data_IF_685797302895
#
_entry.id   IF_685797302895
#
_cell.length_a   1.000
_cell.length_b   1.000
_cell.length_c   1.000
_cell.angle_alpha   90.00
_cell.angle_beta   90.00
_cell.angle_gamma   90.00
#
_symmetry.space_group_name_H-M   'P 1'
#
loop_
_entity.id
_entity.type
_entity.pdbx_description
1 polymer ?
#
# COMPACT_ATOMS: atom_id res chain seq x y z
N UNK A 1 -71.71 -21.92 19.87
CA UNK A 1 -70.62 -21.20 19.86
C UNK A 1 -70.05 -21.10 19.15
N UNK A 2 -69.26 -19.61 18.63
CA UNK A 2 -68.15 -20.11 17.40
C UNK A 2 -68.42 -19.94 15.91
N UNK A 3 -68.80 -18.39 15.49
CA UNK A 3 -68.75 -18.16 14.01
C UNK A 3 -67.02 -17.71 13.99
N UNK A 4 -66.24 -18.58 12.63
CA UNK A 4 -65.45 -17.69 11.94
C UNK A 4 -64.81 -17.85 10.61
N UNK A 5 -64.98 -16.41 9.89
CA UNK A 5 -64.67 -16.76 8.43
C UNK A 5 -63.28 -16.18 7.85
N UNK A 6 -62.49 -17.10 6.95
CA UNK A 6 -62.04 -16.25 5.50
C UNK A 6 -61.38 -17.08 4.73
N UNK A 7 -62.18 -16.62 3.35
CA UNK A 7 -61.35 -15.67 2.80
C UNK A 7 -60.13 -15.85 2.19
N UNK A 8 -60.65 -16.40 0.88
CA UNK A 8 -59.70 -16.16 -0.51
C UNK A 8 -58.46 -15.58 -0.72
N UNK A 9 -57.26 -16.35 -1.08
CA UNK A 9 -56.48 -15.39 -2.12
C UNK A 9 -55.98 -16.70 -3.49
N UNK A 10 -56.65 -15.42 -4.73
CA UNK A 10 -55.82 -15.73 -5.95
C UNK A 10 -54.78 -15.79 -6.27
N UNK A 11 -54.51 -16.84 -7.00
CA UNK A 11 -52.98 -17.37 -7.71
C UNK A 11 -52.94 -16.74 -8.87
N UNK A 12 -52.83 -15.00 -9.62
CA UNK A 12 -52.24 -14.55 -10.59
C UNK A 12 -50.98 -14.45 -10.98
N UNK A 13 -50.29 -15.00 -11.95
CA UNK A 13 -49.08 -14.37 -12.80
C UNK A 13 -47.81 -13.61 -12.39
N UNK A 14 -47.23 -14.05 -13.31
CA UNK A 14 -46.18 -12.87 -14.13
C UNK A 14 -45.02 -12.27 -13.85
N UNK A 15 -43.78 -11.61 -14.21
CA UNK A 15 -43.70 -12.31 -15.71
C UNK A 15 -41.97 -11.43 -15.35
N UNK A 16 -40.94 -12.09 -16.14
CA UNK A 16 -39.96 -11.92 -16.21
C UNK A 16 -39.62 -10.09 -16.87
N UNK A 17 -38.91 -9.34 -15.94
CA UNK A 17 -38.60 -7.83 -16.47
C UNK A 17 -37.10 -7.86 -16.48
N UNK A 18 -36.71 -7.97 -18.33
CA UNK A 18 -35.55 -7.56 -18.41
C UNK A 18 -35.63 -6.13 -18.35
N UNK A 19 -34.50 -5.00 -17.45
CA UNK A 19 -34.00 -3.73 -17.18
C UNK A 19 -32.74 -3.92 -17.35
N UNK A 20 -32.38 -3.65 -19.03
CA UNK A 20 -31.02 -2.92 -19.12
C UNK A 20 -30.91 -1.90 -18.97
N UNK A 21 -30.17 -1.52 -17.96
CA UNK A 21 -30.22 -0.12 -17.75
C UNK A 21 -28.42 0.40 -18.23
N UNK A 22 -28.57 1.51 -19.50
CA UNK A 22 -27.50 1.91 -19.88
C UNK A 22 -27.11 2.60 -18.79
N UNK A 23 -25.70 2.21 -18.23
CA UNK A 23 -24.62 3.04 -16.94
C UNK A 23 -24.06 4.54 -17.57
N UNK A 24 -25.29 5.30 -17.99
CA UNK A 24 -24.19 6.61 -18.62
C UNK A 24 -24.45 7.64 -17.37
N UNK A 25 -23.21 7.67 -16.45
CA UNK A 25 -23.10 8.80 -14.95
C UNK A 25 -21.82 8.62 -14.47
N UNK A 26 -21.27 8.92 -15.34
CA UNK A 26 -19.85 9.89 -14.69
C UNK A 26 -20.13 10.84 -13.43
N UNK A 27 -20.65 10.89 -11.99
CA UNK A 27 -21.50 11.42 -11.34
C UNK A 27 -20.11 11.60 -10.55
N UNK A 28 -20.16 12.63 -10.09
CA UNK A 28 -18.96 13.64 -9.55
C UNK A 28 -18.87 12.77 -7.67
N UNK A 29 -19.31 11.72 -7.40
CA UNK A 29 -19.72 11.27 -6.48
C UNK A 29 -18.03 10.06 -5.71
N UNK A 30 -17.16 9.50 -7.06
CA UNK A 30 -16.76 8.57 -7.02
C UNK A 30 -15.00 9.25 -7.27
N UNK A 31 -15.14 10.60 -6.98
CA UNK A 31 -13.10 11.43 -6.67
C UNK A 31 -12.86 10.79 -5.45
N UNK A 32 -11.90 10.09 -4.94
CA UNK A 32 -11.16 10.07 -3.64
C UNK A 32 -10.50 11.32 -3.60
N UNK A 33 -10.71 11.74 -2.39
CA UNK A 33 -8.92 12.71 -2.02
C UNK A 33 -8.00 12.52 -2.47
N UNK A 34 -6.81 13.45 -2.98
CA UNK A 34 -5.91 12.72 -3.43
C UNK A 34 -4.74 11.76 -2.02
N UNK A 35 -4.95 12.00 -1.06
CA UNK A 35 -4.35 11.33 0.01
C UNK A 35 -5.10 9.62 -0.26
N UNK A 36 -5.94 9.41 -0.76
CA UNK A 36 -7.36 8.54 -0.67
C UNK A 36 -6.74 7.84 -1.54
N UNK A 37 -6.49 8.22 -2.82
CA UNK A 37 -6.28 8.33 -4.13
C UNK A 37 -4.85 7.45 -4.39
N UNK A 38 -4.09 7.75 -3.92
CA UNK A 38 -2.77 7.31 -3.23
C UNK A 38 -2.58 6.07 -2.35
N UNK A 39 -3.56 5.66 -1.54
CA UNK A 39 -3.64 4.66 -0.77
C UNK A 39 -4.08 3.33 -1.39
N UNK A 40 -5.21 3.49 -2.43
CA UNK A 40 -5.93 2.68 -3.44
C UNK A 40 -4.52 2.37 -4.52
N UNK A 41 -4.56 3.04 -5.43
CA UNK A 41 -3.25 2.87 -5.89
C UNK A 41 -2.17 1.95 -5.82
N UNK A 42 -1.58 3.03 -4.49
CA UNK A 42 -0.25 1.73 -3.36
C UNK A 42 -1.02 0.42 -3.52
N UNK A 43 -1.97 0.53 -3.02
CA UNK A 43 -2.34 -1.45 -2.81
C UNK A 43 -2.56 -1.72 -4.40
N UNK A 44 -2.88 -1.16 -4.83
CA UNK A 44 -3.10 -2.01 -6.73
C UNK A 44 -1.93 -1.96 -6.92
N UNK A 45 -0.43 -1.49 -6.95
CA UNK A 45 0.82 -1.70 -7.44
C UNK A 45 1.18 -2.56 -6.54
N UNK A 46 1.31 -2.81 -5.29
CA UNK A 46 1.57 -3.92 -4.56
C UNK A 46 0.77 -5.16 -5.20
N UNK A 47 -0.36 -5.06 -5.60
CA UNK A 47 -0.93 -6.64 -5.84
C UNK A 47 -0.42 -6.89 -7.07
N UNK A 48 -0.48 -5.75 -7.95
CA UNK A 48 0.22 -6.02 -9.51
C UNK A 48 1.74 -7.09 -9.36
N UNK A 49 2.37 -6.57 -7.79
CA UNK A 49 3.77 -7.07 -8.04
C UNK A 49 3.64 -8.55 -7.46
N UNK A 50 2.30 -8.99 -6.86
CA UNK A 50 2.48 -10.68 -6.50
C UNK A 50 1.63 -11.02 -5.09
N UNK A 51 1.93 -9.16 -3.95
CA UNK A 51 1.67 -8.84 -2.82
C UNK A 51 -0.19 -8.89 -2.76
N UNK A 52 -1.09 -10.06 -3.09
CA UNK A 52 -2.24 -10.72 -3.02
C UNK A 52 -2.80 -9.76 -2.06
N UNK A 53 -2.08 -9.86 -0.41
CA UNK A 53 -3.29 -9.20 0.56
C UNK A 53 -1.95 -8.72 1.12
N UNK A 54 -1.59 -6.98 0.80
CA UNK A 54 -0.25 -6.15 1.57
C UNK A 54 -0.81 -5.85 2.87
N UNK A 55 0.21 -5.84 3.74
CA UNK A 55 0.02 -5.25 5.30
C UNK A 55 -0.35 -4.13 5.28
N UNK A 56 -0.83 -3.34 5.78
CA UNK A 56 -1.47 -1.80 6.56
C UNK A 56 0.26 -1.14 6.83
N UNK A 57 0.98 -1.53 7.50
CA UNK A 57 1.97 -1.22 7.21
C UNK A 57 3.29 -1.05 6.11
N UNK A 58 2.90 -2.08 5.40
CA UNK A 58 3.67 -1.94 3.86
C UNK A 58 2.80 -0.52 3.33
N UNK A 59 1.79 -0.72 2.73
CA UNK A 59 0.77 0.56 1.95
C UNK A 59 1.14 1.78 3.19
N UNK A 60 1.42 1.82 4.04
CA UNK A 60 1.58 2.94 4.81
C UNK A 60 2.88 3.70 4.61
N UNK A 61 3.92 2.14 4.54
CA UNK A 61 5.01 2.94 4.08
C UNK A 61 5.21 2.91 2.39
N UNK A 62 4.70 2.81 1.62
CA UNK A 62 4.64 2.95 0.27
C UNK A 62 3.51 4.12 -0.52
N UNK A 63 2.92 4.28 0.38
CA UNK A 63 1.93 5.40 0.51
C UNK A 63 2.09 7.13 0.32
N UNK A 64 3.66 7.26 1.28
CA UNK A 64 4.07 8.17 1.96
C UNK A 64 3.18 8.49 2.75
N UNK A 65 1.89 7.95 3.53
CA UNK A 65 1.28 8.26 4.59
C UNK A 65 2.03 7.91 6.37
N UNK A 66 3.11 8.65 6.10
CA UNK A 66 3.95 7.95 7.16
C UNK A 66 3.86 9.09 8.43
N UNK A 67 3.36 10.15 8.76
CA UNK A 67 3.05 11.15 9.76
C UNK A 67 2.80 10.21 10.98
N UNK A 68 1.30 9.91 11.11
CA UNK A 68 0.61 8.91 12.20
C UNK A 68 -0.03 7.73 11.53
N UNK A 69 0.15 6.91 12.49
CA UNK A 69 -0.74 5.29 12.68
C UNK A 69 -2.24 5.78 12.55
N UNK A 70 -2.45 6.62 12.86
CA UNK A 70 -4.03 7.13 13.51
C UNK A 70 -4.68 7.49 12.34
N UNK A 71 -4.01 8.83 11.78
CA UNK A 71 -4.53 9.35 10.37
C UNK A 71 -4.46 8.67 8.99
N UNK A 72 -3.34 7.26 9.17
CA UNK A 72 -3.18 6.27 8.07
C UNK A 72 -4.62 5.34 8.36
N UNK A 73 -4.87 5.05 9.36
CA UNK A 73 -6.19 4.11 10.17
C UNK A 73 -7.68 4.56 9.88
N UNK A 74 -8.17 6.32 10.27
CA UNK A 74 -8.79 7.06 9.68
C UNK A 74 -9.13 7.13 8.13
N UNK A 75 -7.65 7.16 6.95
CA UNK A 75 -7.66 6.73 5.76
C UNK A 75 -8.72 5.98 5.13
N UNK A 76 -8.09 4.28 6.11
CA UNK A 76 -8.41 3.24 5.73
C UNK A 76 -10.17 3.44 5.52
N UNK A 77 -10.03 3.95 7.12
CA UNK A 77 -11.73 3.27 7.70
C UNK A 77 -12.20 3.91 6.49
N UNK A 78 -12.33 5.07 6.14
CA UNK A 78 -13.09 6.15 4.91
C UNK A 78 -13.33 4.99 3.91
N UNK A 79 -12.01 4.74 3.03
CA UNK A 79 -11.72 3.88 2.08
C UNK A 79 -12.77 2.47 1.93
N UNK A 80 -12.69 2.08 3.34
CA UNK A 80 -13.43 0.73 3.57
C UNK A 80 -15.01 1.27 3.86
N UNK A 81 -15.19 2.45 4.21
CA UNK A 81 -16.78 2.70 4.27
C UNK A 81 -17.07 3.06 3.00
N UNK A 82 -16.29 3.52 1.89
CA UNK A 82 -16.54 4.10 0.50
C UNK A 82 -16.92 2.89 -0.80
N UNK A 83 -16.21 1.18 -0.02
CA UNK A 83 -16.05 0.49 -0.74
C UNK A 83 -14.83 -0.10 -1.72
N UNK A 84 -13.57 0.87 -1.51
CA UNK A 84 -12.86 0.75 -2.38
C UNK A 84 -11.90 -0.63 -1.65
N UNK A 85 -11.52 -0.83 -0.62
CA UNK A 85 -11.04 -1.51 0.02
C UNK A 85 -11.40 -2.43 1.47
N UNK A 86 -11.06 -3.53 1.43
CA UNK A 86 -11.53 -4.42 2.64
C UNK A 86 -10.38 -4.87 3.68
N UNK A 87 -10.51 -5.10 4.89
CA UNK A 87 -9.53 -5.46 5.54
C UNK A 87 -9.12 -6.83 5.70
N UNK A 88 -8.30 -7.91 5.36
CA UNK A 88 -8.28 -9.00 5.69
C UNK A 88 -7.73 -9.50 7.03
N UNK A 89 -7.38 -10.71 7.35
CA UNK A 89 -6.47 -11.49 8.47
C UNK A 89 -5.32 -10.95 8.52
N UNK A 90 -5.27 -10.82 9.45
CA UNK A 90 -3.34 -9.99 10.42
C UNK A 90 -3.04 -8.68 9.64
N UNK A 91 -4.45 -7.60 10.07
CA UNK A 91 -4.03 -6.39 9.49
C UNK A 91 -3.59 -6.15 7.73
N UNK A 92 -4.17 -7.19 6.89
CA UNK A 92 -3.84 -7.42 5.52
C UNK A 92 -5.13 -6.09 4.85
N UNK A 93 -4.87 -5.82 3.45
CA UNK A 93 -5.70 -4.91 2.98
C UNK A 93 -6.02 -5.64 1.51
N UNK A 94 -7.36 -5.29 1.11
CA UNK A 94 -7.79 -6.57 0.07
C UNK A 94 -8.47 -5.12 -0.79
N UNK A 95 -7.99 -5.12 -2.34
CA UNK A 95 -8.92 -4.42 -2.91
C UNK A 95 -9.94 -4.98 -3.78
N UNK A 96 -10.58 -4.23 -3.13
CA UNK A 96 -12.02 -4.44 -3.96
C UNK A 96 -11.98 -4.67 -5.26
N UNK A 97 -13.10 -4.72 -6.50
CA UNK A 97 -13.57 -4.57 -7.53
C UNK A 97 -14.13 -3.07 -7.57
N UNK A 98 -14.66 -2.75 -6.72
CA UNK A 98 -15.03 -1.26 -6.92
C UNK A 98 -13.74 -0.18 -6.76
N UNK A 99 -12.69 -0.51 -6.40
CA UNK A 99 -11.17 -0.48 -5.82
C UNK A 99 -10.15 -0.75 -6.96
N UNK A 100 -10.26 -1.84 -7.60
CA UNK A 100 -9.70 -2.05 -8.67
C UNK A 100 -10.10 -1.31 -10.23
N UNK A 101 -11.33 -0.96 -10.21
CA UNK A 101 -12.37 -0.50 -11.23
C UNK A 101 -11.62 0.55 -11.47
N UNK A 102 -11.88 1.63 -10.25
CA UNK A 102 -11.51 2.86 -10.20
C UNK A 102 -9.73 3.42 -10.14
N UNK A 103 -9.23 2.14 -10.09
CA UNK A 103 -7.50 3.00 -10.69
C UNK A 103 -7.55 2.11 -12.00
N UNK A 104 -8.15 1.14 -12.41
CA UNK A 104 -7.87 0.49 -13.93
C UNK A 104 -6.72 -0.38 -13.78
N UNK A 105 -6.70 -0.82 -14.93
CA UNK A 105 -5.46 -1.95 -14.73
C UNK A 105 -3.58 -0.98 -14.33
N UNK A 106 -3.53 -1.92 -13.40
CA UNK A 106 -1.48 -1.79 -13.05
C UNK A 106 -0.80 -2.81 -14.28
N UNK A 107 -0.23 -2.07 -15.06
CA UNK A 107 0.81 -2.92 -15.53
C UNK A 107 1.79 -3.67 -14.75
N UNK A 108 1.95 -4.41 -14.72
CA UNK A 108 2.99 -5.01 -14.17
C UNK A 108 4.38 -5.07 -14.54
N UNK A 109 4.39 -5.25 -16.18
CA UNK A 109 5.86 -5.01 -16.76
C UNK A 109 6.34 -3.57 -16.95
N UNK A 110 5.47 -2.38 -16.54
CA UNK A 110 5.90 -0.92 -16.10
C UNK A 110 6.30 -0.65 -14.47
N UNK A 111 6.47 -1.68 -13.84
CA UNK A 111 6.59 -1.86 -12.65
C UNK A 111 8.23 -2.05 -12.49
N UNK A 112 9.19 -1.65 -12.64
CA UNK A 112 10.56 -2.27 -12.56
C UNK A 112 10.91 -1.75 -10.94
N UNK A 113 12.03 -2.51 -10.40
CA UNK A 113 12.61 -2.33 -9.00
C UNK A 113 13.37 -0.75 -9.04
N UNK A 114 13.42 -0.53 -10.37
CA UNK A 114 14.08 1.17 -10.43
C UNK A 114 12.88 2.05 -10.32
N UNK A 115 12.10 1.76 -10.47
CA UNK A 115 11.00 2.79 -10.51
C UNK A 115 9.98 2.95 -9.11
N UNK A 116 10.08 1.36 -8.53
CA UNK A 116 9.75 1.45 -7.25
C UNK A 116 10.91 1.83 -6.18
N UNK A 117 11.98 1.92 -6.40
CA UNK A 117 12.77 2.16 -5.45
C UNK A 117 13.40 3.74 -5.92
N UNK A 118 12.89 3.96 -6.90
CA UNK A 118 12.98 5.81 -7.06
C UNK A 118 11.72 6.32 -6.15
N UNK A 119 10.23 5.52 -6.26
CA UNK A 119 9.31 5.90 -5.38
C UNK A 119 9.60 5.92 -3.68
N UNK A 120 10.30 5.01 -3.62
CA UNK A 120 10.94 4.82 -2.03
C UNK A 120 11.93 5.94 -1.52
N UNK A 121 12.86 6.19 -2.83
CA UNK A 121 14.39 7.41 -2.28
C UNK A 121 12.94 8.83 -2.52
N UNK A 122 12.21 8.99 -2.93
CA UNK A 122 11.21 9.94 -2.81
C UNK A 122 11.05 10.31 -1.52
N UNK A 123 10.55 9.42 -0.93
CA UNK A 123 10.30 9.56 0.90
C UNK A 123 11.46 10.21 1.70
N UNK A 124 12.49 9.97 1.45
CA UNK A 124 14.01 9.69 1.97
C UNK A 124 14.59 10.83 1.91
N UNK A 125 15.44 11.75 2.86
CA UNK A 125 16.09 12.66 2.88
C UNK A 125 17.40 12.71 1.83
N UNK A 126 17.99 13.36 1.26
CA UNK A 126 18.81 13.37 0.73
C UNK A 126 20.26 12.61 1.11
N UNK A 127 20.47 12.57 2.43
CA UNK A 127 21.55 12.06 3.23
C UNK A 127 21.27 10.32 3.23
N UNK A 128 20.18 10.33 3.31
CA UNK A 128 19.28 8.46 3.53
C UNK A 128 18.88 8.14 2.40
N UNK A 129 19.19 8.67 0.89
CA UNK A 129 19.21 7.75 -0.26
C UNK A 129 20.40 7.79 -0.65
N UNK A 130 21.82 8.48 0.04
CA UNK A 130 23.15 8.11 -0.42
C UNK A 130 23.23 6.53 0.16
N UNK A 131 22.26 6.72 1.47
CA UNK A 131 22.46 5.53 2.39
C UNK A 131 21.84 4.13 1.25
N UNK A 132 20.85 4.39 0.54
CA UNK A 132 19.60 3.89 0.47
C UNK A 132 20.94 3.41 -1.10
N UNK A 133 21.42 4.53 -1.63
CA UNK A 133 22.24 3.99 -3.24
C UNK A 133 22.90 2.83 -2.87
N UNK A 134 23.67 3.02 -1.54
CA UNK A 134 24.93 2.41 -1.35
C UNK A 134 24.81 0.87 -0.78
N UNK A 135 23.49 0.87 -0.74
CA UNK A 135 22.80 -0.55 -0.29
C UNK A 135 22.24 -0.94 -1.51
N UNK A 136 22.07 -0.50 -2.48
CA UNK A 136 21.18 -1.01 -3.77
C UNK A 136 21.64 -2.73 -4.16
N UNK A 137 22.92 -2.77 -3.93
CA UNK A 137 23.24 -4.33 -4.53
C UNK A 137 22.72 -5.65 -3.80
N UNK A 138 21.89 -4.50 -2.33
CA UNK A 138 21.12 -5.87 -1.82
C UNK A 138 22.30 -6.61 -0.62
N UNK A 139 23.82 -6.55 -0.89
CA UNK A 139 24.31 -7.01 0.17
C UNK A 139 24.81 -6.31 1.87
N UNK A 140 25.22 -7.39 2.63
CA UNK A 140 25.02 -7.06 4.08
C UNK A 140 26.36 -6.67 3.86
N UNK A 141 26.32 -4.84 4.41
CA UNK A 141 27.48 -4.43 4.44
C UNK A 141 27.75 -3.67 5.91
N UNK A 142 28.93 -3.44 6.16
CA UNK A 142 29.14 -2.98 7.62
C UNK A 142 28.95 -1.34 7.85
N UNK A 143 27.68 -1.11 8.66
CA UNK A 143 27.52 0.56 8.79
C UNK A 143 28.85 1.45 9.11
N UNK A 144 30.09 1.28 9.88
CA UNK A 144 31.34 1.93 9.80
C UNK A 144 32.00 2.18 8.71
N UNK A 145 31.86 1.39 7.66
CA UNK A 145 32.37 1.00 6.40
C UNK A 145 31.39 2.08 5.32
N UNK A 146 30.21 1.70 5.34
CA UNK A 146 29.17 2.60 4.78
C UNK A 146 28.95 4.28 4.98
N UNK A 147 29.18 4.38 6.81
CA UNK A 147 29.64 6.02 7.19
C UNK A 147 30.59 6.44 6.45
N UNK A 148 31.85 6.01 6.53
CA UNK A 148 32.98 6.35 6.06
C UNK A 148 32.91 7.01 4.66
N UNK A 149 32.48 6.02 3.70
CA UNK A 149 32.36 5.86 2.26
C UNK A 149 31.82 6.96 1.83
N UNK A 150 30.33 7.03 2.57
CA UNK A 150 29.42 8.79 2.59
C UNK A 150 29.53 9.82 3.12
N UNK A 151 31.20 9.98 3.55
CA UNK A 151 31.95 11.35 4.55
C UNK A 151 30.96 11.83 5.47
N UNK A 152 30.17 10.61 6.40
CA UNK A 152 29.81 10.97 7.53
C UNK A 152 31.02 11.20 9.02
N UNK A 153 30.94 12.35 9.68
CA UNK A 153 31.61 12.38 10.57
C UNK A 153 31.76 11.49 11.91
N UNK A 154 32.57 10.79 11.58
CA UNK A 154 33.10 9.37 12.36
C UNK A 154 33.08 9.94 13.89
N UNK A 155 33.31 11.01 14.55
CA UNK A 155 33.65 11.19 15.91
C UNK A 155 32.20 11.36 15.84
N UNK A 156 31.24 11.68 15.30
CA UNK A 156 29.72 11.84 15.61
C UNK A 156 28.77 11.09 14.55
N UNK A 157 28.37 9.65 14.82
CA UNK A 157 27.60 9.27 13.97
C UNK A 157 25.90 9.68 14.43
N UNK A 158 25.78 10.26 15.17
CA UNK A 158 24.35 9.94 15.28
C UNK A 158 23.48 10.67 14.53
N UNK A 159 23.98 11.46 13.35
CA UNK A 159 23.38 11.42 11.88
C UNK A 159 23.09 10.60 11.47
N UNK A 160 24.28 9.59 11.15
CA UNK A 160 23.82 8.24 10.26
C UNK A 160 23.03 7.39 10.51
N UNK A 161 23.18 7.26 12.11
CA UNK A 161 22.03 6.26 13.19
C UNK A 161 20.79 6.92 13.04
N UNK A 162 20.24 8.08 12.56
CA UNK A 162 18.92 8.86 12.97
C UNK A 162 18.61 8.31 11.17
N UNK A 163 18.98 8.50 10.11
CA UNK A 163 18.91 8.14 9.32
C UNK A 163 18.84 6.77 8.92
N UNK A 164 19.82 5.60 9.56
CA UNK A 164 19.06 4.37 9.62
C UNK A 164 17.79 3.95 10.34
N UNK A 165 17.54 4.67 11.86
CA UNK A 165 16.65 4.41 12.20
C UNK A 165 15.34 4.62 11.28
N UNK A 166 15.39 6.03 10.78
CA UNK A 166 14.32 6.32 9.73
C UNK A 166 13.50 5.50 9.04
N UNK A 167 14.86 5.03 7.98
CA UNK A 167 14.85 3.99 6.57
C UNK A 167 14.29 2.42 7.54
N UNK A 168 14.52 2.25 8.35
CA UNK A 168 13.95 1.05 9.34
C UNK A 168 12.53 1.03 10.06
N UNK A 169 12.61 2.51 10.43
CA UNK A 169 10.59 2.70 10.26
C UNK A 169 9.75 2.40 9.36
N UNK A 170 10.18 2.66 7.73
CA UNK A 170 9.94 2.92 6.93
C UNK A 170 9.73 1.39 6.75
N UNK A 171 10.69 0.66 7.29
CA UNK A 171 11.01 -0.93 6.98
C UNK A 171 11.47 -1.63 5.69
N UNK A 172 12.80 -0.50 4.94
CA UNK A 172 13.68 -0.52 3.84
C UNK A 172 14.80 -1.00 4.25
N UNK A 173 15.21 -1.33 5.44
CA UNK A 173 16.17 -1.59 5.83
C UNK A 173 16.27 -2.87 6.85
N UNK A 174 16.95 -3.97 6.49
CA UNK A 174 17.04 -4.48 7.60
C UNK A 174 18.26 -4.85 8.32
N UNK A 175 18.47 -5.26 9.84
CA UNK A 175 19.81 -5.38 10.11
C UNK A 175 20.17 -6.76 10.43
N UNK A 176 20.78 -7.92 9.71
CA UNK A 176 20.98 -8.85 10.25
C UNK A 176 21.57 -8.99 11.51
N UNK A 177 23.18 -8.64 11.49
CA UNK A 177 23.18 -8.28 12.46
C UNK A 177 23.56 -6.82 13.29
N UNK A 178 24.34 -6.92 14.56
CA UNK A 178 23.91 -5.39 15.57
C UNK A 178 25.00 -4.34 14.14
N UNK A 179 25.94 -4.98 14.22
CA UNK A 179 27.03 -4.19 12.95
C UNK A 179 26.88 -3.52 11.93
N UNK A 180 25.76 -4.59 11.26
CA UNK A 180 26.12 -4.52 9.64
C UNK A 180 24.29 -3.97 9.07
N UNK A 181 23.78 -3.89 8.16
CA UNK A 181 22.77 -3.45 7.20
C UNK A 181 22.50 -4.21 5.84
N UNK A 182 21.48 -3.76 5.46
CA UNK A 182 21.19 -4.73 4.45
C UNK A 182 19.65 -3.68 3.96
N UNK A 183 19.30 -3.23 2.26
CA UNK A 183 18.00 -3.36 2.27
C UNK A 183 17.08 -5.03 2.34
N UNK A 184 15.73 -4.16 2.78
CA UNK A 184 14.82 -5.08 2.71
C UNK A 184 14.29 -5.47 1.61
N UNK A 185 14.17 -7.26 1.60
CA UNK A 185 13.99 -8.02 0.88
C UNK A 185 12.44 -7.16 -0.29
N UNK A 186 11.78 -6.15 0.25
CA UNK A 186 10.52 -5.60 -0.02
C UNK A 186 11.28 -4.29 -0.89
N UNK A 187 12.48 -3.96 -0.79
CA UNK A 187 13.24 -3.16 -2.16
C UNK A 187 13.26 -3.71 -2.98
N UNK A 188 13.52 -4.89 -3.31
CA UNK A 188 13.52 -6.14 -4.31
C UNK A 188 12.15 -6.54 -5.03
N UNK A 189 10.92 -6.61 -5.02
CA UNK A 189 10.03 -7.52 -5.01
C UNK A 189 9.85 -7.68 -6.26
N UNK A 190 10.73 -7.68 -7.29
CA UNK A 190 10.62 -8.84 -8.28
C UNK A 190 11.84 -9.18 -8.44
N UNK A 191 12.69 -9.79 -7.31
CA UNK A 191 14.27 -10.09 -7.28
C UNK A 191 15.37 -9.05 -6.79
N UNK A 192 16.19 -9.77 -6.69
CA UNK A 192 17.79 -9.43 -6.65
C UNK A 192 18.49 -9.97 -7.52
N UNK A 193 18.57 -9.04 -9.02
CA UNK A 193 19.42 -9.43 -9.91
C UNK A 193 20.96 -9.62 -9.73
#
# INVERSE_FOLDING_TARGET
MGKSTNKARKLTASSASKNSAKYQGSSSLDQLKPKLHIIVQTIAKLVAIGMECPLRKDVQSFSGNTKTEAGFTKNLGLLRKQGFVEFGAGKSLILTEKGSKYIGTVDPSSLTNESIQNDMKDMLKPKARNIFDALLDGKERNRVVIAKELNYDMNKLSGFEKDLSKMKTLGFLDFPTKKTVKLANKCFPLGSS
#
